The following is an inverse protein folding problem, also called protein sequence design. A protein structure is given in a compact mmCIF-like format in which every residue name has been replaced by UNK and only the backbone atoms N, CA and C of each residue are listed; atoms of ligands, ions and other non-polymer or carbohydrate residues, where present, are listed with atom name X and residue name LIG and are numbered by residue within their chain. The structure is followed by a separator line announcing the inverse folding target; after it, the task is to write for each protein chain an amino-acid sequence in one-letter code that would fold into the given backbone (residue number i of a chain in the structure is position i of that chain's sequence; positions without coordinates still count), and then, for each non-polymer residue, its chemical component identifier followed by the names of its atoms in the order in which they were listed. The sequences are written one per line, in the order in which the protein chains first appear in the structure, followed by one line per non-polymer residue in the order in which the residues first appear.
data_IF_057249714736
#
_entry.id   IF_057249714736
#
_cell.length_a   1.000
_cell.length_b   1.000
_cell.length_c   1.000
_cell.angle_alpha   90.00
_cell.angle_beta   90.00
_cell.angle_gamma   90.00
#
_symmetry.space_group_name_H-M   'P 1'
#
loop_
_entity.id
_entity.type
_entity.pdbx_description
1 polymer ?
#
# COMPACT_ATOMS: atom_id res chain seq x y z
N UNK A 1 22.23 -2.76 -46.38
CA UNK A 1 21.08 -3.37 -46.69
C UNK A 1 20.06 -3.92 -45.49
N UNK A 2 19.35 -3.42 -44.72
CA UNK A 2 17.93 -4.26 -44.86
C UNK A 2 18.01 -5.06 -43.64
N UNK A 3 17.24 -5.54 -42.77
CA UNK A 3 15.47 -4.67 -42.73
C UNK A 3 14.58 -4.45 -41.70
N UNK A 4 13.89 -4.00 -41.26
CA UNK A 4 12.84 -3.49 -40.36
C UNK A 4 12.52 -4.85 -39.47
N UNK A 5 11.59 -4.83 -38.79
CA UNK A 5 10.07 -5.45 -38.28
C UNK A 5 9.54 -5.58 -36.96
N UNK A 6 8.74 -4.58 -36.83
CA UNK A 6 7.85 -4.48 -35.32
C UNK A 6 6.88 -5.66 -35.27
N UNK A 7 6.42 -6.35 -33.80
CA UNK A 7 5.14 -6.57 -34.04
C UNK A 7 4.72 -5.91 -32.72
N UNK A 8 3.75 -5.29 -32.63
CA UNK A 8 2.61 -5.21 -31.38
C UNK A 8 1.14 -6.33 -31.56
N UNK A 9 1.50 -6.99 -30.29
CA UNK A 9 0.35 -8.01 -30.19
C UNK A 9 -1.01 -7.46 -29.79
N UNK A 10 -2.24 -7.24 -30.62
CA UNK A 10 -3.84 -6.64 -30.42
C UNK A 10 -4.20 -8.59 -29.97
N UNK A 11 -4.62 -9.15 -29.18
CA UNK A 11 -5.22 -10.26 -29.04
C UNK A 11 -6.58 -9.95 -29.27
N UNK A 12 -7.00 -10.70 -30.42
CA UNK A 12 -8.43 -10.83 -30.35
C UNK A 12 -8.46 -12.49 -29.73
N UNK A 13 -9.11 -12.77 -28.99
CA UNK A 13 -9.82 -14.57 -29.20
C UNK A 13 -10.25 -14.66 -29.74
N UNK A 14 -10.41 -15.85 -30.45
CA UNK A 14 -10.74 -16.37 -32.11
C UNK A 14 -11.50 -17.43 -31.22
N UNK A 15 -12.80 -17.70 -31.08
CA UNK A 15 -13.59 -18.51 -30.77
C UNK A 15 -14.51 -18.43 -31.47
N UNK A 16 -14.82 -18.62 -33.04
CA UNK A 16 -16.42 -19.35 -33.74
C UNK A 16 -17.51 -18.54 -33.71
N UNK A 17 -17.46 -17.53 -35.02
CA UNK A 17 -18.54 -17.48 -35.72
C UNK A 17 -18.32 -16.53 -37.09
N UNK A 18 -17.54 -16.81 -37.91
CA UNK A 18 -17.06 -16.17 -39.41
C UNK A 18 -18.52 -16.06 -39.81
N UNK A 19 -19.41 -15.25 -39.41
CA UNK A 19 -20.44 -14.44 -39.93
C UNK A 19 -21.41 -13.38 -38.88
N UNK A 20 -21.03 -13.02 -38.21
CA UNK A 20 -21.92 -12.07 -37.07
C UNK A 20 -21.22 -11.05 -37.08
N UNK A 21 -21.44 -9.87 -37.42
CA UNK A 21 -20.86 -8.12 -37.33
C UNK A 21 -19.91 -8.00 -36.71
N UNK A 22 -19.02 -7.54 -37.43
CA UNK A 22 -17.59 -7.44 -37.20
C UNK A 22 -17.52 -5.58 -37.27
N UNK A 23 -18.71 -5.13 -36.83
CA UNK A 23 -19.07 -3.66 -36.69
C UNK A 23 -19.01 -3.09 -35.15
N UNK A 24 -19.23 -2.04 -34.27
CA UNK A 24 -19.03 -1.12 -33.37
C UNK A 24 -20.41 -1.68 -32.44
N UNK A 25 -21.65 -2.32 -33.31
CA UNK A 25 -22.46 -2.92 -32.66
C UNK A 25 -22.73 -3.94 -30.97
N UNK A 26 -23.27 -3.69 -29.96
CA UNK A 26 -22.90 -4.07 -29.03
C UNK A 26 -21.86 -4.14 -28.43
N UNK A 27 -20.94 -3.35 -28.36
CA UNK A 27 -19.52 -3.27 -28.17
C UNK A 27 -18.95 -3.22 -26.72
N UNK A 28 -20.37 -3.53 -25.65
CA UNK A 28 -19.90 -3.77 -24.02
C UNK A 28 -18.85 -4.84 -23.82
N UNK A 29 -17.61 -4.41 -23.43
CA UNK A 29 -16.87 -5.39 -22.91
C UNK A 29 -16.74 -6.49 -21.77
N UNK A 30 -16.50 -7.47 -22.05
CA UNK A 30 -16.09 -8.57 -20.72
C UNK A 30 -15.08 -7.92 -20.22
N UNK A 31 -15.09 -8.42 -18.52
CA UNK A 31 -14.26 -7.90 -17.60
C UNK A 31 -12.60 -9.15 -17.97
N UNK A 32 -11.86 -7.99 -18.44
CA UNK A 32 -10.36 -8.79 -18.77
C UNK A 32 -9.26 -8.63 -17.33
N UNK A 33 -9.55 -7.56 -16.36
CA UNK A 33 -8.70 -7.23 -15.68
C UNK A 33 -9.32 -6.14 -14.37
N UNK A 34 -8.44 -6.41 -13.34
CA UNK A 34 -8.40 -5.50 -12.28
C UNK A 34 -7.36 -4.25 -12.05
N UNK A 35 -7.83 -2.86 -11.77
CA UNK A 35 -6.48 -2.22 -11.90
C UNK A 35 -6.98 -1.22 -10.76
N UNK A 36 -6.18 -0.68 -9.98
CA UNK A 36 -5.81 -0.30 -8.82
C UNK A 36 -5.80 1.37 -9.00
N UNK A 37 -6.88 2.10 -9.00
CA UNK A 37 -7.06 3.56 -9.08
C UNK A 37 -5.75 4.35 -7.91
N UNK A 38 -4.85 4.72 -8.54
CA UNK A 38 -4.23 6.19 -7.65
C UNK A 38 -4.03 7.55 -8.00
N UNK A 39 -3.29 8.31 -6.86
CA UNK A 39 -4.01 9.57 -7.19
C UNK A 39 -2.62 10.22 -6.43
N UNK A 40 -1.95 11.49 -6.84
CA UNK A 40 -1.18 12.10 -6.78
C UNK A 40 -0.66 12.44 -5.27
N UNK A 41 0.34 12.07 -4.23
CA UNK A 41 0.56 11.86 -3.04
C UNK A 41 0.04 10.79 -2.65
N UNK A 42 -0.46 10.10 -2.63
CA UNK A 42 -1.19 8.58 -2.25
C UNK A 42 0.28 7.27 -1.87
N UNK A 43 0.33 6.56 -0.87
CA UNK A 43 1.65 5.59 -0.93
C UNK A 43 0.75 4.29 -0.93
N UNK A 44 1.51 3.81 -1.78
CA UNK A 44 1.48 2.55 -3.27
C UNK A 44 2.42 1.71 -2.28
N UNK A 45 3.22 1.17 -1.76
CA UNK A 45 3.81 0.70 -0.80
C UNK A 45 5.07 1.30 0.07
N UNK A 46 4.52 0.52 1.47
CA UNK A 46 5.13 1.03 3.05
C UNK A 46 5.82 -0.12 3.80
N UNK A 47 7.14 -0.13 3.93
CA UNK A 47 8.24 -1.07 4.18
C UNK A 47 8.40 -0.82 5.57
N UNK A 48 8.30 -1.40 6.87
CA UNK A 48 8.88 -1.33 8.14
C UNK A 48 10.72 -2.18 8.06
N UNK A 49 11.21 -1.51 8.88
CA UNK A 49 12.69 -2.19 9.01
C UNK A 49 13.19 -1.89 10.12
N UNK A 50 14.03 -2.20 10.45
CA UNK A 50 14.97 -1.91 11.78
C UNK A 50 15.39 -0.65 11.14
N UNK A 51 16.70 0.37 11.78
CA UNK A 51 17.16 1.28 11.28
C UNK A 51 18.39 1.23 10.35
N UNK A 52 18.87 -0.45 10.58
CA UNK A 52 20.17 -0.68 9.67
C UNK A 52 19.97 -1.36 8.84
N UNK A 53 18.63 -1.44 8.17
CA UNK A 53 18.11 -2.04 7.21
C UNK A 53 17.62 -1.04 5.90
N UNK A 54 17.89 0.06 6.21
CA UNK A 54 17.52 1.32 5.63
C UNK A 54 17.93 1.55 4.67
N UNK A 55 19.08 1.51 4.19
CA UNK A 55 19.75 1.67 2.92
C UNK A 55 19.39 0.67 2.12
N UNK A 56 19.04 -0.71 2.44
CA UNK A 56 18.56 -1.82 1.52
C UNK A 56 17.07 -1.72 1.30
N UNK A 57 16.29 -1.05 2.01
CA UNK A 57 14.94 -1.14 2.22
C UNK A 57 15.06 0.18 0.95
N UNK A 58 15.61 1.20 0.79
CA UNK A 58 15.53 2.48 -0.39
C UNK A 58 15.95 1.41 -1.93
N UNK A 59 16.80 0.89 -1.77
CA UNK A 59 17.51 0.03 -2.94
C UNK A 59 16.55 -0.99 -3.25
N UNK A 60 15.73 -1.68 -2.22
CA UNK A 60 14.51 -2.60 -2.94
C UNK A 60 13.22 -1.86 -3.57
N UNK A 61 13.07 -0.75 -3.33
CA UNK A 61 11.93 -0.01 -3.36
C UNK A 61 12.14 0.97 -4.76
N UNK A 62 13.38 1.31 -5.25
CA UNK A 62 13.87 1.53 -6.52
C UNK A 62 13.91 0.65 -7.58
N UNK A 63 14.09 -0.59 -6.88
CA UNK A 63 13.96 -1.25 -8.09
C UNK A 63 12.52 -1.74 -8.41
N UNK A 64 11.40 -1.39 -7.21
CA UNK A 64 10.43 -2.22 -7.24
C UNK A 64 9.12 -0.97 -8.11
N UNK A 65 10.17 0.33 -8.04
CA UNK A 65 9.60 1.71 -8.72
C UNK A 65 9.50 1.14 -10.28
N UNK A 66 10.64 0.64 -10.89
CA UNK A 66 10.81 0.66 -12.44
C UNK A 66 9.56 -0.35 -12.98
N UNK A 67 8.68 -1.23 -12.31
CA UNK A 67 7.85 -1.99 -12.19
C UNK A 67 6.57 -0.88 -12.65
N UNK A 68 6.48 0.14 -12.22
CA UNK A 68 5.54 1.06 -11.91
C UNK A 68 5.67 2.32 -13.27
N UNK A 69 4.48 2.19 -14.07
CA UNK A 69 4.71 3.85 -14.51
C UNK A 69 4.84 4.79 -14.12
N UNK A 70 5.38 5.77 -14.86
CA UNK A 70 4.88 7.05 -13.81
C UNK A 70 6.60 7.38 -12.93
N UNK A 71 6.07 8.32 -12.64
CA UNK A 71 7.26 9.23 -11.38
C UNK A 71 6.95 9.09 -10.20
N UNK A 72 7.55 8.07 -8.96
CA UNK A 72 7.06 7.16 -7.92
C UNK A 72 8.56 8.41 -6.84
N UNK A 73 8.31 8.70 -5.95
CA UNK A 73 9.07 8.95 -4.98
C UNK A 73 9.48 8.08 -4.13
N UNK A 74 10.56 7.91 -3.69
CA UNK A 74 10.97 7.15 -2.24
C UNK A 74 11.07 8.11 -1.07
N UNK A 75 10.65 8.21 -0.33
CA UNK A 75 10.25 8.87 1.25
C UNK A 75 10.37 8.58 2.44
N UNK A 76 11.05 8.53 3.06
CA UNK A 76 11.41 7.75 4.66
C UNK A 76 10.48 8.60 5.13
N UNK A 77 9.74 7.97 5.99
CA UNK A 77 8.46 8.73 6.63
C UNK A 77 8.93 9.04 8.37
N UNK A 78 8.14 9.92 9.25
CA UNK A 78 8.79 10.86 10.47
C UNK A 78 7.38 9.71 11.45
N UNK A 79 6.35 8.63 10.62
CA UNK A 79 5.60 8.47 11.62
C UNK A 79 6.31 6.80 12.06
N UNK A 80 5.82 6.45 13.18
CA UNK A 80 6.20 5.40 13.83
C UNK A 80 5.51 3.79 13.28
N UNK A 81 6.48 2.91 12.41
CA UNK A 81 5.50 2.27 11.72
C UNK A 81 4.68 2.50 10.74
N UNK A 82 3.82 1.37 11.35
CA UNK A 82 2.68 2.04 10.59
C UNK A 82 1.11 2.68 11.06
N UNK A 83 1.63 2.87 12.11
CA UNK A 83 0.69 3.82 13.15
C UNK A 83 0.58 4.98 12.42
N UNK A 84 -0.75 5.92 12.71
CA UNK A 84 -0.72 7.30 12.16
C UNK A 84 -0.03 8.20 13.51
N UNK A 85 0.93 7.98 13.91
CA UNK A 85 1.32 8.78 15.63
C UNK A 85 2.75 8.91 14.48
N UNK A 86 3.48 10.23 15.21
CA UNK A 86 5.35 10.40 14.79
C UNK A 86 6.19 9.45 15.75
N UNK A 87 7.16 9.22 15.57
CA UNK A 87 8.35 8.39 16.11
C UNK A 87 8.17 8.82 17.79
N UNK A 88 8.19 10.00 17.91
CA UNK A 88 8.27 11.27 19.37
C UNK A 88 6.96 10.95 20.18
N UNK A 89 6.21 10.91 19.32
CA UNK A 89 4.73 11.05 19.97
C UNK A 89 4.44 9.29 20.76
N UNK A 90 5.15 8.16 20.03
CA UNK A 90 4.75 6.80 20.26
C UNK A 90 5.91 6.92 21.17
N UNK A 91 7.01 7.63 21.42
CA UNK A 91 8.19 7.19 22.47
C UNK A 91 7.38 7.37 23.81
N UNK A 92 6.98 8.94 23.50
CA UNK A 92 5.49 9.43 25.21
C UNK A 92 5.01 8.54 25.26
N UNK A 93 3.84 8.70 24.53
CA UNK A 93 2.74 7.49 25.23
C UNK A 93 3.63 6.20 25.58
N UNK A 94 4.57 5.63 24.81
CA UNK A 94 4.81 4.38 25.61
C UNK A 94 5.56 5.08 27.01
N UNK A 95 6.47 5.82 27.26
CA UNK A 95 6.92 6.20 28.35
C UNK A 95 5.61 6.35 29.66
N UNK A 96 4.37 6.84 28.95
CA UNK A 96 3.22 7.15 29.93
C UNK A 96 2.51 5.58 29.68
N UNK A 97 2.96 4.54 29.33
CA UNK A 97 1.86 3.52 29.37
C UNK A 97 0.82 3.49 28.98
N UNK A 98 0.36 4.36 27.96
CA UNK A 98 -0.94 4.11 27.50
C UNK A 98 -1.21 3.84 25.78
N UNK A 99 -0.40 2.71 25.38
CA UNK A 99 -0.02 1.75 24.23
C UNK A 99 -1.08 0.83 24.81
N UNK A 100 -1.77 0.10 23.98
CA UNK A 100 -2.08 -0.95 23.97
C UNK A 100 -1.95 -2.18 22.87
N UNK A 101 -1.42 -3.45 23.23
CA UNK A 101 -1.19 -3.81 22.13
C UNK A 101 -2.42 -4.99 21.19
N UNK A 102 -2.38 -4.95 20.10
CA UNK A 102 -3.25 -5.40 19.04
C UNK A 102 -2.70 -5.95 18.25
N UNK A 103 -2.03 -6.86 18.99
CA UNK A 103 -1.13 -7.66 17.56
C UNK A 103 -0.05 -7.19 16.88
N UNK A 104 -0.25 -7.23 15.25
CA UNK A 104 0.75 -6.40 15.30
C UNK A 104 0.66 -4.50 14.85
N UNK A 105 -0.67 -4.28 15.09
CA UNK A 105 -0.86 -2.81 15.78
C UNK A 105 -1.02 -2.37 17.05
N UNK A 106 -0.90 -1.11 17.29
CA UNK A 106 -1.00 -0.25 18.77
C UNK A 106 -2.48 0.83 18.54
N UNK A 107 -3.18 0.46 19.79
CA UNK A 107 -3.95 1.12 20.11
C UNK A 107 -3.58 2.16 21.21
N UNK A 108 -4.34 3.42 21.35
CA UNK A 108 -3.85 4.57 22.18
C UNK A 108 -5.15 4.47 23.19
N UNK A 109 -4.64 4.42 25.11
CA UNK A 109 -5.71 4.47 25.44
C UNK A 109 -6.42 5.93 25.74
N UNK A 110 -7.21 6.29 25.93
CA UNK A 110 -7.95 7.39 25.15
C UNK A 110 -9.08 7.60 26.82
N UNK A 111 -9.30 9.05 27.47
CA UNK A 111 -9.79 8.99 28.48
C UNK A 111 -11.17 9.81 28.14
N UNK A 112 -11.93 8.12 27.70
CA UNK A 112 -13.13 8.31 27.54
C UNK A 112 -13.41 7.32 27.53
N UNK A 113 -14.68 7.08 28.05
CA UNK A 113 -15.52 5.48 28.47
C UNK A 113 -15.93 5.63 30.69
N UNK A 114 -16.83 4.24 30.80
CA UNK A 114 -16.55 3.70 32.03
C UNK A 114 -14.85 3.68 32.87
N UNK A 115 -15.13 3.91 33.63
CA UNK A 115 -13.86 4.14 34.22
C UNK A 115 -13.29 2.76 34.93
N UNK A 116 -14.11 2.01 35.06
CA UNK A 116 -13.63 0.71 35.58
C UNK A 116 -12.88 0.22 33.75
N UNK A 117 -13.60 0.25 32.66
CA UNK A 117 -13.05 0.01 31.69
C UNK A 117 -11.49 0.70 31.59
N UNK A 118 -11.51 1.82 31.77
CA UNK A 118 -9.98 2.59 31.76
C UNK A 118 -9.41 2.28 32.53
N UNK A 119 -9.13 2.25 33.61
CA UNK A 119 -8.69 0.85 34.64
C UNK A 119 -7.87 -0.36 34.24
N UNK A 120 -9.08 -1.35 33.54
CA UNK A 120 -8.79 -2.23 32.44
C UNK A 120 -7.62 -2.32 31.96
N UNK A 121 -7.93 -1.26 30.75
CA UNK A 121 -6.72 -0.99 29.62
C UNK A 121 -5.68 -0.31 30.27
N UNK A 122 -5.81 0.31 31.26
CA UNK A 122 -4.24 1.10 31.79
C UNK A 122 -3.60 -0.63 32.05
N UNK A 123 -4.16 -1.51 32.81
CA UNK A 123 -3.29 -2.28 33.29
C UNK A 123 -3.10 -3.46 32.23
N UNK A 124 -3.31 -3.47 31.37
CA UNK A 124 -3.43 -4.30 30.04
C UNK A 124 -2.52 -3.61 28.94
N UNK A 125 -1.83 -1.97 29.23
CA UNK A 125 -0.87 -1.49 28.66
C UNK A 125 0.39 -2.09 28.18
N UNK A 126 0.92 -1.61 27.97
CA UNK A 126 2.65 -2.12 27.38
C UNK A 126 3.59 -1.12 28.57
N UNK A 127 4.25 -1.88 29.43
CA UNK A 127 5.32 -2.03 29.83
C UNK A 127 6.33 -1.86 29.24
#
# INVERSE_FOLDING_TARGET
MSSTIEYLENKQDIDMCWSRQTGMRNSFGKPYGRAARVFVGQHIINVRTKGNFVSHAKEALRRAKNKLSGKQLIQESTIHEFTKMTRDEYQNLRSENRLLVRGSCVSVVKEKGSIEKYKERMTKALE
#
